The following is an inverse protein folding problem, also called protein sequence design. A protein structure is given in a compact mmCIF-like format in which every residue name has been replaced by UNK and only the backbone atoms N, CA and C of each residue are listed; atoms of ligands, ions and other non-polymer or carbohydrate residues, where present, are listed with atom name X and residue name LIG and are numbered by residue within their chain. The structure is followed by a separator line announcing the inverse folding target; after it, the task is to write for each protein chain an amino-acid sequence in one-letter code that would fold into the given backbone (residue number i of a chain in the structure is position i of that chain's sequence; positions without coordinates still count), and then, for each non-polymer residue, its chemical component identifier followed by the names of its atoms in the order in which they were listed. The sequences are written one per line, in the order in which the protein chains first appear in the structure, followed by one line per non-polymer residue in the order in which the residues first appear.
data_IF_299139740357
#
_entry.id   IF_299139740357
#
_cell.length_a   1.000
_cell.length_b   1.000
_cell.length_c   1.000
_cell.angle_alpha   90.00
_cell.angle_beta   90.00
_cell.angle_gamma   90.00
#
_symmetry.space_group_name_H-M   'P 1'
#
loop_
_entity.id
_entity.type
_entity.pdbx_description
1 polymer ?
2 non-polymer ?
3 non-polymer ?
4 non-polymer ?
5 non-polymer ?
6 non-polymer ?
7 water ?
#
# COMPACT_ATOMS: atom_id res chain seq x y z
N UNK A 1 3.99 1.76 16.15
CA UNK A 1 3.83 1.10 14.87
C UNK A 1 4.88 1.62 13.90
N UNK A 2 4.56 1.50 12.61
CA UNK A 2 5.45 1.91 11.52
C UNK A 2 5.84 3.38 11.60
N UNK A 3 4.86 4.25 11.80
CA UNK A 3 5.12 5.69 11.81
C UNK A 3 6.05 6.07 12.94
N UNK A 4 5.83 5.52 14.13
CA UNK A 4 6.69 5.81 15.27
C UNK A 4 8.10 5.27 15.02
N UNK A 5 8.21 4.13 14.36
CA UNK A 5 9.50 3.52 14.07
C UNK A 5 10.33 4.46 13.18
N UNK A 6 9.66 5.12 12.24
CA UNK A 6 10.34 6.08 11.39
C UNK A 6 10.91 7.20 12.26
N UNK A 7 10.17 7.60 13.28
CA UNK A 7 10.65 8.67 14.18
C UNK A 7 11.79 8.18 15.05
N UNK A 8 11.67 6.95 15.54
CA UNK A 8 12.71 6.34 16.35
C UNK A 8 14.01 6.31 15.56
N UNK A 9 13.94 5.75 14.36
CA UNK A 9 15.10 5.67 13.48
C UNK A 9 15.67 7.05 13.16
N UNK A 10 14.80 7.94 12.65
CA UNK A 10 15.23 9.30 12.28
C UNK A 10 15.89 10.03 13.44
N UNK A 11 15.45 9.76 14.66
CA UNK A 11 15.96 10.41 15.85
C UNK A 11 17.47 10.21 16.03
N UNK A 12 17.94 9.01 15.71
CA UNK A 12 19.37 8.70 15.81
C UNK A 12 19.80 7.98 14.53
N UNK A 13 19.45 8.59 13.40
CA UNK A 13 19.50 7.91 12.13
C UNK A 13 20.89 7.33 11.80
N UNK A 14 21.93 8.09 12.05
CA UNK A 14 23.26 7.62 11.67
C UNK A 14 23.61 6.32 12.40
N UNK A 15 23.25 6.22 13.67
CA UNK A 15 23.62 5.06 14.47
C UNK A 15 22.88 3.81 13.99
N UNK A 16 21.56 3.95 13.79
CA UNK A 16 20.76 2.84 13.30
C UNK A 16 21.18 2.43 11.91
N UNK A 17 21.41 3.43 11.04
CA UNK A 17 21.84 3.17 9.66
C UNK A 17 23.09 2.29 9.66
N UNK A 18 24.11 2.71 10.39
CA UNK A 18 25.33 1.92 10.47
C UNK A 18 25.11 0.51 11.04
N UNK A 19 24.36 0.42 12.14
CA UNK A 19 24.12 -0.87 12.80
C UNK A 19 23.42 -1.85 11.86
N UNK A 20 22.40 -1.35 11.18
CA UNK A 20 21.60 -2.21 10.32
C UNK A 20 22.40 -2.57 9.08
N UNK A 21 23.13 -1.62 8.52
CA UNK A 21 23.89 -1.91 7.32
C UNK A 21 25.02 -2.90 7.63
N UNK A 22 25.63 -2.79 8.81
CA UNK A 22 26.64 -3.78 9.22
C UNK A 22 26.03 -5.17 9.40
N UNK A 23 24.86 -5.25 10.07
CA UNK A 23 24.16 -6.52 10.20
C UNK A 23 23.90 -7.15 8.83
N UNK A 24 23.61 -6.30 7.84
CA UNK A 24 23.34 -6.78 6.49
C UNK A 24 24.61 -7.32 5.85
N UNK A 25 25.72 -6.57 5.93
CA UNK A 25 26.95 -6.98 5.29
C UNK A 25 27.50 -8.26 5.94
N UNK A 26 27.33 -8.36 7.25
CA UNK A 26 27.81 -9.53 7.98
C UNK A 26 26.96 -10.78 7.79
N UNK A 27 25.67 -10.59 7.50
CA UNK A 27 24.78 -11.73 7.28
C UNK A 27 24.94 -12.26 5.85
N UNK A 28 25.27 -11.36 4.93
CA UNK A 28 25.43 -11.71 3.52
C UNK A 28 26.77 -11.24 2.99
N UNK A 29 27.85 -11.93 3.37
CA UNK A 29 29.23 -11.58 3.00
C UNK A 29 29.41 -11.29 1.52
N UNK A 30 28.79 -12.09 0.65
CA UNK A 30 28.92 -11.88 -0.79
C UNK A 30 28.39 -10.51 -1.22
N UNK A 31 27.48 -9.93 -0.45
CA UNK A 31 26.93 -8.62 -0.81
C UNK A 31 28.00 -7.53 -0.84
N UNK A 32 29.12 -7.75 -0.15
CA UNK A 32 30.21 -6.77 -0.14
C UNK A 32 30.80 -6.56 -1.54
N UNK A 33 30.42 -7.42 -2.48
CA UNK A 33 30.81 -7.25 -3.88
C UNK A 33 30.37 -5.90 -4.43
N UNK A 34 29.22 -5.43 -3.97
CA UNK A 34 28.73 -4.11 -4.35
C UNK A 34 29.41 -2.98 -3.58
N UNK A 35 30.34 -3.33 -2.71
CA UNK A 35 31.02 -2.32 -1.89
C UNK A 35 32.51 -2.64 -1.72
N UNK A 36 33.29 -2.43 -2.79
CA UNK A 36 34.69 -2.81 -2.77
C UNK A 36 35.52 -2.06 -1.73
N UNK A 37 35.11 -0.85 -1.40
CA UNK A 37 35.84 -0.03 -0.42
C UNK A 37 35.54 -0.45 1.03
N UNK A 38 34.68 -1.45 1.21
CA UNK A 38 34.31 -1.89 2.55
C UNK A 38 34.90 -3.25 2.88
N UNK A 39 35.49 -3.91 1.89
CA UNK A 39 36.07 -5.23 2.07
C UNK A 39 37.31 -5.26 2.98
N UNK A 40 37.40 -6.28 3.83
CA UNK A 40 38.58 -6.52 4.64
C UNK A 40 38.72 -5.56 5.81
N UNK A 41 37.59 -5.03 6.26
CA UNK A 41 37.54 -4.08 7.35
C UNK A 41 36.53 -4.58 8.39
N UNK A 42 36.89 -4.51 9.66
CA UNK A 42 35.96 -4.86 10.73
C UNK A 42 34.87 -3.80 10.86
N UNK A 43 33.82 -4.11 11.62
CA UNK A 43 32.75 -3.14 11.89
C UNK A 43 33.32 -1.82 12.41
N UNK A 44 34.22 -1.90 13.39
CA UNK A 44 34.76 -0.68 13.98
C UNK A 44 35.62 0.10 13.00
N UNK A 45 36.32 -0.59 12.10
CA UNK A 45 37.10 0.11 11.08
C UNK A 45 36.16 0.83 10.12
N UNK A 46 35.10 0.14 9.69
CA UNK A 46 34.16 0.76 8.76
C UNK A 46 33.59 2.03 9.37
N UNK A 47 33.27 1.96 10.67
CA UNK A 47 32.76 3.10 11.42
C UNK A 47 33.63 4.35 11.34
N UNK A 48 34.94 4.17 11.17
CA UNK A 48 35.86 5.31 11.23
C UNK A 48 36.08 5.95 9.86
N UNK A 49 35.57 5.31 8.82
CA UNK A 49 35.65 5.87 7.48
C UNK A 49 34.52 6.86 7.25
N UNK A 50 34.89 8.05 6.77
CA UNK A 50 33.95 9.13 6.54
C UNK A 50 32.79 8.69 5.65
N UNK A 51 33.09 8.11 4.50
CA UNK A 51 32.05 7.81 3.51
C UNK A 51 31.15 6.66 3.96
N UNK A 52 31.58 5.88 4.95
CA UNK A 52 30.74 4.79 5.45
C UNK A 52 29.58 5.38 6.22
N UNK A 53 29.88 6.26 7.17
CA UNK A 53 28.85 6.92 7.93
C UNK A 53 27.96 7.78 7.04
N UNK A 54 28.59 8.52 6.14
CA UNK A 54 27.86 9.41 5.24
C UNK A 54 26.92 8.66 4.30
N UNK A 55 27.45 7.69 3.56
CA UNK A 55 26.63 6.94 2.62
C UNK A 55 25.53 6.13 3.32
N UNK A 56 25.87 5.46 4.43
CA UNK A 56 24.87 4.65 5.13
C UNK A 56 23.72 5.51 5.64
N UNK A 57 24.05 6.67 6.19
CA UNK A 57 23.02 7.56 6.66
C UNK A 57 22.18 8.08 5.49
N UNK A 58 22.83 8.46 4.39
CA UNK A 58 22.08 9.00 3.25
C UNK A 58 21.18 7.91 2.66
N UNK A 59 21.64 6.67 2.67
CA UNK A 59 20.77 5.55 2.30
C UNK A 59 19.54 5.48 3.20
N UNK A 60 19.77 5.51 4.51
CA UNK A 60 18.67 5.31 5.42
C UNK A 60 17.79 6.56 5.49
N UNK A 61 18.34 7.73 5.19
CA UNK A 61 17.48 8.92 5.08
C UNK A 61 16.48 8.76 3.94
N UNK A 62 16.97 8.34 2.77
CA UNK A 62 16.08 8.10 1.64
C UNK A 62 15.07 7.00 1.97
N UNK A 63 15.55 5.93 2.60
CA UNK A 63 14.67 4.83 2.98
C UNK A 63 13.53 5.27 3.90
N UNK A 64 13.82 6.22 4.81
CA UNK A 64 12.81 6.77 5.72
C UNK A 64 11.83 7.69 4.97
N UNK A 65 12.33 8.37 3.94
CA UNK A 65 11.50 9.18 3.05
C UNK A 65 10.48 8.28 2.37
N UNK A 66 10.96 7.21 1.75
CA UNK A 66 10.09 6.26 1.06
C UNK A 66 9.12 5.60 2.04
N UNK A 67 9.63 5.20 3.19
CA UNK A 67 8.78 4.58 4.21
C UNK A 67 7.66 5.52 4.63
N UNK A 68 8.00 6.80 4.85
CA UNK A 68 7.01 7.76 5.34
C UNK A 68 5.97 8.14 4.27
N UNK A 69 6.37 8.11 3.01
CA UNK A 69 5.45 8.38 1.90
C UNK A 69 4.58 7.19 1.55
N UNK A 70 4.96 6.01 2.06
CA UNK A 70 4.18 4.80 1.84
C UNK A 70 2.78 4.87 2.46
N UNK A 71 1.84 4.13 1.86
CA UNK A 71 0.52 3.95 2.45
C UNK A 71 0.40 2.50 2.88
N UNK A 72 0.11 2.26 4.15
CA UNK A 72 0.00 0.88 4.64
C UNK A 72 1.21 0.04 4.25
N UNK A 73 2.39 0.63 4.40
CA UNK A 73 3.65 -0.05 4.11
C UNK A 73 3.76 -0.47 2.64
N UNK A 74 3.03 0.25 1.78
CA UNK A 74 3.19 0.07 0.35
C UNK A 74 3.81 1.34 -0.19
N UNK A 75 5.04 1.23 -0.70
CA UNK A 75 5.74 2.44 -1.17
C UNK A 75 5.14 2.92 -2.47
N UNK A 76 5.30 4.20 -2.76
CA UNK A 76 4.87 4.76 -4.03
C UNK A 76 5.65 4.17 -5.17
N UNK A 77 4.97 3.95 -6.29
CA UNK A 77 5.63 3.48 -7.50
C UNK A 77 6.77 4.43 -7.89
N UNK A 78 6.53 5.74 -7.76
CA UNK A 78 7.53 6.71 -8.20
C UNK A 78 8.79 6.62 -7.32
N UNK A 79 8.62 6.26 -6.05
CA UNK A 79 9.77 6.10 -5.17
C UNK A 79 10.57 4.87 -5.55
N UNK A 80 9.88 3.77 -5.85
CA UNK A 80 10.54 2.57 -6.35
C UNK A 80 11.29 2.87 -7.66
N UNK A 81 10.66 3.64 -8.53
CA UNK A 81 11.30 4.00 -9.80
C UNK A 81 12.59 4.78 -9.54
N UNK A 82 12.53 5.73 -8.60
CA UNK A 82 13.70 6.50 -8.26
C UNK A 82 14.84 5.57 -7.89
N UNK A 83 14.51 4.51 -7.15
CA UNK A 83 15.53 3.60 -6.63
C UNK A 83 16.08 2.72 -7.74
N UNK A 84 15.21 2.35 -8.67
CA UNK A 84 15.63 1.58 -9.84
C UNK A 84 16.53 2.40 -10.77
N UNK A 85 16.18 3.66 -10.95
CA UNK A 85 16.84 4.48 -11.97
C UNK A 85 18.13 5.15 -11.48
N UNK A 86 18.38 5.14 -10.17
CA UNK A 86 19.62 5.69 -9.63
C UNK A 86 20.83 5.06 -10.27
N UNK A 87 21.71 5.88 -10.83
CA UNK A 87 22.92 5.36 -11.44
C UNK A 87 23.66 4.42 -10.50
N UNK A 88 23.73 4.78 -9.22
CA UNK A 88 24.40 3.94 -8.24
C UNK A 88 23.76 2.55 -8.14
N UNK A 89 22.54 2.41 -8.63
CA UNK A 89 21.84 1.13 -8.51
C UNK A 89 21.84 0.32 -9.79
N UNK A 90 22.67 0.76 -10.74
CA UNK A 90 22.75 0.15 -12.06
C UNK A 90 22.93 -1.36 -12.02
N UNK A 91 23.77 -1.84 -11.12
CA UNK A 91 24.10 -3.26 -11.13
C UNK A 91 23.15 -4.18 -10.37
N UNK A 92 22.11 -3.60 -9.77
CA UNK A 92 21.35 -4.32 -8.74
C UNK A 92 20.13 -5.11 -9.20
N UNK A 93 19.79 -6.10 -8.39
CA UNK A 93 18.55 -6.85 -8.56
C UNK A 93 17.76 -6.75 -7.26
N UNK A 94 16.48 -7.13 -7.29
CA UNK A 94 15.62 -7.03 -6.10
C UNK A 94 16.15 -7.89 -4.95
N UNK A 95 16.93 -8.91 -5.30
CA UNK A 95 17.55 -9.76 -4.31
C UNK A 95 18.42 -8.99 -3.33
N UNK A 96 19.18 -8.02 -3.83
CA UNK A 96 19.96 -7.14 -2.97
C UNK A 96 19.12 -6.43 -1.92
N UNK A 97 17.99 -5.86 -2.35
CA UNK A 97 17.08 -5.18 -1.45
C UNK A 97 16.37 -6.14 -0.51
N UNK A 98 15.97 -7.30 -1.03
CA UNK A 98 15.32 -8.30 -0.18
C UNK A 98 16.20 -8.68 1.01
N UNK A 99 17.48 -8.93 0.75
CA UNK A 99 18.40 -9.30 1.82
C UNK A 99 18.62 -8.16 2.82
N UNK A 100 18.60 -6.92 2.32
CA UNK A 100 18.79 -5.78 3.20
C UNK A 100 17.67 -5.70 4.23
N UNK A 101 16.42 -5.84 3.77
CA UNK A 101 15.30 -5.78 4.70
C UNK A 101 15.18 -7.02 5.56
N UNK A 102 15.63 -8.17 5.06
CA UNK A 102 15.69 -9.35 5.91
C UNK A 102 16.57 -9.04 7.12
N UNK A 103 17.73 -8.46 6.84
CA UNK A 103 18.66 -8.05 7.88
C UNK A 103 18.06 -6.99 8.79
N UNK A 104 17.34 -6.04 8.19
CA UNK A 104 16.71 -4.97 8.95
C UNK A 104 15.64 -5.52 9.91
N UNK A 105 14.82 -6.41 9.40
CA UNK A 105 13.77 -7.02 10.20
C UNK A 105 14.39 -7.83 11.35
N UNK A 106 15.41 -8.61 11.00
CA UNK A 106 16.15 -9.39 11.98
C UNK A 106 16.72 -8.49 13.08
N UNK A 107 17.32 -7.38 12.68
CA UNK A 107 17.88 -6.42 13.62
C UNK A 107 16.85 -5.91 14.60
N UNK A 108 15.68 -5.55 14.06
CA UNK A 108 14.61 -5.01 14.87
C UNK A 108 14.10 -6.04 15.88
N UNK A 109 13.88 -7.27 15.43
CA UNK A 109 13.35 -8.31 16.30
C UNK A 109 14.30 -8.62 17.46
N UNK A 110 15.60 -8.54 17.18
CA UNK A 110 16.64 -8.84 18.17
C UNK A 110 16.95 -7.63 19.05
N UNK A 111 16.45 -6.47 18.63
CA UNK A 111 16.59 -5.25 19.41
C UNK A 111 15.76 -5.32 20.68
N UNK A 112 16.18 -4.62 21.71
CA UNK A 112 15.40 -4.55 22.93
C UNK A 112 14.07 -3.83 22.73
N UNK A 113 13.92 -3.16 21.59
CA UNK A 113 12.86 -2.18 21.39
C UNK A 113 11.63 -2.69 20.65
N UNK A 114 10.53 -1.99 20.89
CA UNK A 114 9.23 -2.38 20.35
C UNK A 114 9.01 -1.91 18.91
N UNK A 115 10.00 -2.10 18.04
CA UNK A 115 9.82 -1.88 16.62
C UNK A 115 8.62 -2.70 16.11
N UNK A 116 7.96 -2.21 15.08
CA UNK A 116 6.86 -2.93 14.46
C UNK A 116 7.43 -3.81 13.35
N UNK A 117 8.17 -4.85 13.73
CA UNK A 117 8.91 -5.70 12.81
C UNK A 117 8.07 -6.23 11.64
N UNK A 118 6.87 -6.70 11.94
CA UNK A 118 5.95 -7.19 10.91
C UNK A 118 5.67 -6.13 9.84
N UNK A 119 5.48 -4.89 10.25
CA UNK A 119 5.27 -3.80 9.28
C UNK A 119 6.51 -3.60 8.41
N UNK A 120 7.68 -3.65 9.01
CA UNK A 120 8.88 -3.44 8.22
C UNK A 120 9.10 -4.63 7.29
N UNK A 121 8.68 -5.81 7.73
CA UNK A 121 8.78 -6.99 6.89
C UNK A 121 7.88 -6.84 5.67
N UNK A 122 6.70 -6.27 5.89
CA UNK A 122 5.75 -6.03 4.80
C UNK A 122 6.27 -4.96 3.87
N UNK A 123 6.79 -3.89 4.46
CA UNK A 123 7.35 -2.80 3.69
C UNK A 123 8.47 -3.32 2.78
N UNK A 124 9.34 -4.17 3.32
CA UNK A 124 10.42 -4.72 2.52
C UNK A 124 9.91 -5.54 1.34
N UNK A 125 8.94 -6.43 1.60
CA UNK A 125 8.40 -7.25 0.52
C UNK A 125 7.69 -6.39 -0.51
N UNK A 126 7.00 -5.36 -0.03
CA UNK A 126 6.28 -4.46 -0.91
C UNK A 126 7.21 -3.54 -1.69
N UNK A 127 8.36 -3.23 -1.11
CA UNK A 127 9.36 -2.47 -1.87
C UNK A 127 9.92 -3.36 -2.96
N UNK A 128 10.28 -4.59 -2.60
CA UNK A 128 10.79 -5.53 -3.60
C UNK A 128 9.82 -5.66 -4.79
N UNK A 129 8.55 -5.90 -4.50
CA UNK A 129 7.59 -6.10 -5.59
C UNK A 129 7.42 -4.80 -6.40
N UNK A 130 7.49 -3.65 -5.73
CA UNK A 130 7.42 -2.37 -6.43
C UNK A 130 8.68 -2.12 -7.25
N UNK A 131 9.83 -2.54 -6.74
CA UNK A 131 11.07 -2.42 -7.51
C UNK A 131 10.92 -3.21 -8.81
N UNK A 132 10.36 -4.41 -8.70
CA UNK A 132 10.11 -5.23 -9.87
C UNK A 132 9.17 -4.53 -10.85
N UNK A 133 8.07 -3.99 -10.34
CA UNK A 133 7.09 -3.32 -11.20
C UNK A 133 7.67 -2.09 -11.85
N UNK A 134 8.65 -1.45 -11.20
CA UNK A 134 9.30 -0.28 -11.80
C UNK A 134 10.51 -0.68 -12.65
N UNK A 135 10.73 -1.98 -12.83
CA UNK A 135 11.65 -2.45 -13.84
C UNK A 135 12.96 -3.03 -13.39
N UNK A 136 13.12 -3.29 -12.10
CA UNK A 136 14.34 -3.90 -11.63
C UNK A 136 14.32 -5.41 -11.85
N UNK A 137 15.47 -5.98 -12.24
CA UNK A 137 15.54 -7.42 -12.42
C UNK A 137 15.61 -8.11 -11.07
N UNK B 1 -9.57 -13.79 4.24
CA UNK B 1 -9.13 -12.41 4.19
C UNK B 1 -9.62 -11.65 2.96
N UNK B 2 -8.91 -10.59 2.62
CA UNK B 2 -9.28 -9.66 1.56
C UNK B 2 -9.39 -10.34 0.20
N UNK B 3 -8.38 -11.13 -0.16
CA UNK B 3 -8.39 -11.86 -1.43
C UNK B 3 -9.57 -12.81 -1.51
N UNK B 4 -9.81 -13.56 -0.44
CA UNK B 4 -10.91 -14.49 -0.43
C UNK B 4 -12.24 -13.75 -0.49
N UNK B 5 -12.34 -12.60 0.18
CA UNK B 5 -13.57 -11.78 0.08
C UNK B 5 -13.87 -11.37 -1.36
N UNK B 6 -12.83 -11.11 -2.13
CA UNK B 6 -13.02 -10.73 -3.52
C UNK B 6 -13.66 -11.89 -4.27
N UNK B 7 -13.18 -13.09 -3.99
CA UNK B 7 -13.75 -14.28 -4.62
C UNK B 7 -15.19 -14.48 -4.17
N UNK B 8 -15.42 -14.30 -2.87
CA UNK B 8 -16.77 -14.47 -2.33
C UNK B 8 -17.75 -13.53 -3.06
N UNK B 9 -17.41 -12.24 -3.11
CA UNK B 9 -18.28 -11.25 -3.74
C UNK B 9 -18.50 -11.58 -5.21
N UNK B 10 -17.40 -11.95 -5.88
CA UNK B 10 -17.48 -12.30 -7.29
C UNK B 10 -18.39 -13.49 -7.53
N UNK B 11 -18.46 -14.41 -6.57
CA UNK B 11 -19.29 -15.59 -6.69
C UNK B 11 -20.79 -15.29 -6.81
N UNK B 12 -21.20 -14.11 -6.34
CA UNK B 12 -22.61 -13.70 -6.39
C UNK B 12 -22.68 -12.18 -6.55
N UNK B 13 -21.97 -11.67 -7.55
CA UNK B 13 -21.63 -10.26 -7.58
C UNK B 13 -22.83 -9.36 -7.81
N UNK B 14 -23.73 -9.74 -8.71
CA UNK B 14 -24.88 -8.88 -9.00
C UNK B 14 -25.69 -8.66 -7.73
N UNK B 15 -25.85 -9.71 -6.95
CA UNK B 15 -26.61 -9.62 -5.70
C UNK B 15 -25.88 -8.76 -4.68
N UNK B 16 -24.59 -9.05 -4.44
CA UNK B 16 -23.80 -8.29 -3.47
C UNK B 16 -23.74 -6.80 -3.83
N UNK B 17 -23.48 -6.53 -5.09
CA UNK B 17 -23.39 -5.17 -5.61
C UNK B 17 -24.65 -4.36 -5.34
N UNK B 18 -25.80 -4.96 -5.65
CA UNK B 18 -27.05 -4.26 -5.43
C UNK B 18 -27.32 -4.06 -3.94
N UNK B 19 -27.13 -5.10 -3.14
CA UNK B 19 -27.36 -4.95 -1.70
C UNK B 19 -26.44 -3.91 -1.07
N UNK B 20 -25.18 -3.85 -1.49
CA UNK B 20 -24.27 -2.89 -0.91
C UNK B 20 -24.60 -1.47 -1.39
N UNK B 21 -24.90 -1.32 -2.67
CA UNK B 21 -25.27 0.00 -3.17
C UNK B 21 -26.60 0.48 -2.53
N UNK B 22 -27.52 -0.45 -2.30
CA UNK B 22 -28.78 -0.11 -1.63
C UNK B 22 -28.45 0.31 -0.20
N UNK B 23 -27.61 -0.46 0.47
CA UNK B 23 -27.16 -0.13 1.83
C UNK B 23 -26.63 1.30 1.89
N UNK B 24 -25.84 1.67 0.89
CA UNK B 24 -25.26 3.01 0.78
C UNK B 24 -26.34 4.09 0.52
N UNK B 25 -27.21 3.87 -0.44
CA UNK B 25 -28.25 4.85 -0.74
C UNK B 25 -29.19 5.06 0.45
N UNK B 26 -29.52 3.98 1.15
CA UNK B 26 -30.40 4.07 2.30
C UNK B 26 -29.73 4.65 3.56
N UNK B 27 -28.40 4.50 3.66
CA UNK B 27 -27.69 5.09 4.78
C UNK B 27 -27.47 6.58 4.57
N UNK B 28 -27.26 6.96 3.31
CA UNK B 28 -27.01 8.35 2.94
C UNK B 28 -27.98 8.84 1.89
N UNK B 29 -29.24 9.12 2.28
CA UNK B 29 -30.22 9.49 1.27
C UNK B 29 -29.81 10.69 0.41
N UNK B 30 -29.06 11.63 0.96
CA UNK B 30 -28.67 12.81 0.19
C UNK B 30 -27.77 12.44 -0.99
N UNK B 31 -27.13 11.28 -0.93
CA UNK B 31 -26.23 10.87 -2.00
C UNK B 31 -27.00 10.64 -3.31
N UNK B 32 -28.32 10.56 -3.23
CA UNK B 32 -29.11 10.42 -4.46
C UNK B 32 -29.08 11.70 -5.29
N UNK B 33 -28.47 12.75 -4.75
CA UNK B 33 -28.20 13.96 -5.52
C UNK B 33 -27.45 13.60 -6.80
N UNK B 34 -26.70 12.50 -6.76
CA UNK B 34 -25.96 12.02 -7.94
C UNK B 34 -26.69 10.92 -8.71
N UNK B 35 -27.88 10.55 -8.24
CA UNK B 35 -28.64 9.42 -8.79
C UNK B 35 -30.13 9.77 -8.93
N UNK B 36 -30.38 10.78 -9.76
CA UNK B 36 -31.70 11.39 -9.89
C UNK B 36 -32.80 10.37 -10.19
N UNK B 37 -32.46 9.37 -10.98
CA UNK B 37 -33.44 8.39 -11.43
C UNK B 37 -33.69 7.27 -10.44
N UNK B 38 -32.90 7.23 -9.37
CA UNK B 38 -33.08 6.19 -8.36
C UNK B 38 -33.97 6.68 -7.21
N UNK B 39 -34.49 7.89 -7.37
CA UNK B 39 -35.33 8.51 -6.34
C UNK B 39 -36.77 7.99 -6.35
N UNK B 40 -37.41 7.96 -5.20
CA UNK B 40 -38.80 7.56 -5.10
C UNK B 40 -39.09 6.11 -5.46
N UNK B 41 -38.16 5.23 -5.12
CA UNK B 41 -38.27 3.80 -5.45
C UNK B 41 -37.83 2.95 -4.26
N UNK B 42 -38.62 1.95 -3.91
CA UNK B 42 -38.21 0.97 -2.91
C UNK B 42 -37.05 0.15 -3.45
N UNK B 43 -36.37 -0.59 -2.58
CA UNK B 43 -35.28 -1.45 -3.00
C UNK B 43 -35.72 -2.40 -4.11
N UNK B 44 -36.89 -3.02 -3.94
CA UNK B 44 -37.37 -3.99 -4.90
C UNK B 44 -37.68 -3.35 -6.26
N UNK B 45 -38.19 -2.12 -6.25
CA UNK B 45 -38.40 -1.39 -7.49
C UNK B 45 -37.08 -1.05 -8.19
N UNK B 46 -36.09 -0.61 -7.41
CA UNK B 46 -34.76 -0.35 -7.96
C UNK B 46 -34.17 -1.60 -8.60
N UNK B 47 -34.30 -2.74 -7.93
CA UNK B 47 -33.77 -4.01 -8.46
C UNK B 47 -34.49 -4.46 -9.74
N UNK B 48 -35.57 -3.78 -10.10
CA UNK B 48 -36.26 -4.08 -11.36
C UNK B 48 -35.98 -3.04 -12.44
N UNK B 49 -35.11 -2.09 -12.11
CA UNK B 49 -34.73 -1.05 -13.03
C UNK B 49 -33.45 -1.41 -13.75
N UNK B 50 -33.52 -1.56 -15.07
CA UNK B 50 -32.43 -2.15 -15.84
C UNK B 50 -31.08 -1.47 -15.62
N UNK B 51 -31.05 -0.15 -15.63
CA UNK B 51 -29.79 0.56 -15.45
C UNK B 51 -29.28 0.38 -14.03
N UNK B 52 -30.19 0.20 -13.08
CA UNK B 52 -29.76 0.01 -11.69
C UNK B 52 -28.97 -1.28 -11.58
N UNK B 53 -29.53 -2.36 -12.14
CA UNK B 53 -28.87 -3.65 -12.06
C UNK B 53 -27.56 -3.62 -12.82
N UNK B 54 -27.64 -3.13 -14.06
CA UNK B 54 -26.47 -3.10 -14.95
C UNK B 54 -25.35 -2.18 -14.46
N UNK B 55 -25.68 -0.91 -14.18
CA UNK B 55 -24.70 0.04 -13.64
C UNK B 55 -24.03 -0.51 -12.37
N UNK B 56 -24.85 -0.93 -11.41
CA UNK B 56 -24.36 -1.35 -10.10
C UNK B 56 -23.40 -2.53 -10.23
N UNK B 57 -23.77 -3.52 -11.04
CA UNK B 57 -22.87 -4.63 -11.23
C UNK B 57 -21.59 -4.23 -11.98
N UNK B 58 -21.71 -3.38 -12.99
CA UNK B 58 -20.51 -2.96 -13.72
C UNK B 58 -19.55 -2.20 -12.81
N UNK B 59 -20.12 -1.41 -11.92
CA UNK B 59 -19.35 -0.73 -10.89
C UNK B 59 -18.58 -1.71 -10.01
N UNK B 60 -19.25 -2.76 -9.54
CA UNK B 60 -18.61 -3.70 -8.62
C UNK B 60 -17.69 -4.68 -9.36
N UNK B 61 -17.96 -4.94 -10.64
CA UNK B 61 -17.01 -5.65 -11.50
C UNK B 61 -15.65 -4.98 -11.46
N UNK B 62 -15.64 -3.67 -11.72
CA UNK B 62 -14.40 -2.91 -11.75
C UNK B 62 -13.81 -2.74 -10.36
N UNK B 63 -14.68 -2.55 -9.36
CA UNK B 63 -14.21 -2.42 -7.98
C UNK B 63 -13.45 -3.66 -7.58
N UNK B 64 -13.94 -4.82 -7.99
CA UNK B 64 -13.29 -6.08 -7.61
C UNK B 64 -11.94 -6.23 -8.30
N UNK B 65 -11.85 -5.72 -9.53
CA UNK B 65 -10.59 -5.71 -10.25
C UNK B 65 -9.60 -4.76 -9.60
N UNK B 66 -10.09 -3.60 -9.16
CA UNK B 66 -9.23 -2.66 -8.48
C UNK B 66 -8.73 -3.28 -7.18
N UNK B 67 -9.63 -3.97 -6.48
CA UNK B 67 -9.26 -4.63 -5.24
C UNK B 67 -8.28 -5.76 -5.52
N UNK B 68 -8.49 -6.45 -6.63
CA UNK B 68 -7.68 -7.62 -6.95
C UNK B 68 -6.27 -7.20 -7.34
N UNK B 69 -6.16 -6.04 -7.97
CA UNK B 69 -4.85 -5.53 -8.40
C UNK B 69 -4.08 -4.82 -7.28
N UNK B 70 -4.77 -4.56 -6.18
CA UNK B 70 -4.16 -3.88 -5.04
C UNK B 70 -3.07 -4.73 -4.39
N UNK B 71 -2.16 -4.06 -3.69
CA UNK B 71 -1.19 -4.71 -2.80
C UNK B 71 -1.47 -4.28 -1.37
N UNK B 72 -1.63 -5.24 -0.45
CA UNK B 72 -2.01 -4.94 0.93
C UNK B 72 -3.12 -3.88 0.99
N UNK B 73 -4.15 -4.03 0.16
CA UNK B 73 -5.31 -3.13 0.15
C UNK B 73 -4.98 -1.72 -0.33
N UNK B 74 -3.86 -1.59 -1.05
CA UNK B 74 -3.49 -0.30 -1.63
C UNK B 74 -3.62 -0.42 -3.15
N UNK B 75 -4.56 0.35 -3.74
CA UNK B 75 -4.84 0.20 -5.17
C UNK B 75 -3.70 0.77 -6.01
N UNK B 76 -3.56 0.30 -7.24
CA UNK B 76 -2.65 0.88 -8.21
C UNK B 76 -2.99 2.34 -8.47
N UNK B 77 -1.96 3.16 -8.66
CA UNK B 77 -2.16 4.55 -9.06
C UNK B 77 -2.96 4.63 -10.36
N UNK B 78 -2.73 3.69 -11.27
CA UNK B 78 -3.38 3.76 -12.56
C UNK B 78 -4.88 3.51 -12.40
N UNK B 79 -5.25 2.68 -11.44
CA UNK B 79 -6.67 2.45 -11.20
C UNK B 79 -7.31 3.68 -10.58
N UNK B 80 -6.57 4.31 -9.67
CA UNK B 80 -7.06 5.53 -9.03
C UNK B 80 -7.26 6.62 -10.08
N UNK B 81 -6.30 6.75 -10.99
CA UNK B 81 -6.39 7.75 -12.05
C UNK B 81 -7.62 7.50 -12.93
N UNK B 82 -7.82 6.25 -13.29
CA UNK B 82 -8.95 5.90 -14.15
C UNK B 82 -10.27 6.28 -13.47
N UNK B 83 -10.38 6.00 -12.18
CA UNK B 83 -11.61 6.29 -11.46
C UNK B 83 -11.85 7.80 -11.35
N UNK B 84 -10.77 8.57 -11.36
CA UNK B 84 -10.90 10.02 -11.26
C UNK B 84 -11.21 10.64 -12.62
N UNK B 85 -10.59 10.12 -13.66
CA UNK B 85 -10.67 10.67 -15.01
C UNK B 85 -11.95 10.27 -15.75
N UNK B 86 -12.61 9.21 -15.28
CA UNK B 86 -13.86 8.75 -15.89
C UNK B 86 -14.85 9.89 -16.00
N UNK B 87 -15.45 10.05 -17.19
CA UNK B 87 -16.42 11.10 -17.43
C UNK B 87 -17.56 10.98 -16.43
N UNK B 88 -17.98 9.75 -16.18
CA UNK B 88 -19.12 9.50 -15.32
C UNK B 88 -18.85 9.96 -13.90
N UNK B 89 -17.59 10.26 -13.60
CA UNK B 89 -17.21 10.65 -12.25
C UNK B 89 -16.87 12.13 -12.10
N UNK B 90 -17.07 12.91 -13.15
CA UNK B 90 -16.47 14.25 -13.16
C UNK B 90 -17.05 15.19 -12.10
N UNK B 91 -18.18 14.82 -11.52
CA UNK B 91 -18.78 15.70 -10.53
C UNK B 91 -18.60 15.23 -9.11
N UNK B 92 -17.78 14.19 -8.93
CA UNK B 92 -17.68 13.53 -7.64
C UNK B 92 -16.51 14.04 -6.82
N UNK B 93 -16.60 13.83 -5.52
CA UNK B 93 -15.53 14.16 -4.60
C UNK B 93 -15.22 12.91 -3.80
N UNK B 94 -14.11 12.93 -3.07
CA UNK B 94 -13.72 11.76 -2.28
C UNK B 94 -14.82 11.35 -1.32
N UNK B 95 -15.56 12.33 -0.82
CA UNK B 95 -16.65 12.08 0.11
C UNK B 95 -17.62 11.00 -0.37
N UNK B 96 -17.90 11.01 -1.67
CA UNK B 96 -18.83 10.06 -2.25
C UNK B 96 -18.30 8.62 -2.10
N UNK B 97 -17.01 8.44 -2.33
CA UNK B 97 -16.38 7.12 -2.23
C UNK B 97 -16.24 6.66 -0.78
N UNK B 98 -15.82 7.60 0.08
CA UNK B 98 -15.74 7.37 1.51
C UNK B 98 -17.03 6.77 2.05
N UNK B 99 -18.16 7.39 1.72
CA UNK B 99 -19.45 6.94 2.21
C UNK B 99 -19.82 5.57 1.61
N UNK B 100 -19.50 5.34 0.35
CA UNK B 100 -19.78 4.04 -0.25
C UNK B 100 -19.10 2.96 0.55
N UNK B 101 -17.85 3.19 0.95
CA UNK B 101 -17.11 2.16 1.64
C UNK B 101 -17.46 2.07 3.13
N UNK B 102 -17.97 3.15 3.72
CA UNK B 102 -18.51 3.03 5.07
C UNK B 102 -19.69 2.06 5.06
N UNK B 103 -20.54 2.21 4.04
CA UNK B 103 -21.70 1.35 3.88
C UNK B 103 -21.28 -0.08 3.62
N UNK B 104 -20.25 -0.26 2.79
CA UNK B 104 -19.81 -1.60 2.41
C UNK B 104 -19.25 -2.38 3.61
N UNK B 105 -18.43 -1.70 4.40
CA UNK B 105 -17.86 -2.26 5.61
C UNK B 105 -18.96 -2.55 6.64
N UNK B 106 -19.89 -1.62 6.77
CA UNK B 106 -21.00 -1.82 7.71
C UNK B 106 -21.82 -3.03 7.25
N UNK B 107 -22.06 -3.13 5.95
CA UNK B 107 -22.74 -4.29 5.35
C UNK B 107 -22.06 -5.61 5.69
N UNK B 108 -20.74 -5.64 5.53
CA UNK B 108 -19.97 -6.84 5.80
C UNK B 108 -20.06 -7.22 7.28
N UNK B 109 -19.94 -6.24 8.17
CA UNK B 109 -19.96 -6.52 9.61
C UNK B 109 -21.32 -7.03 10.07
N UNK B 110 -22.37 -6.55 9.41
CA UNK B 110 -23.75 -6.94 9.74
C UNK B 110 -24.12 -8.28 9.12
N UNK B 111 -23.33 -8.73 8.16
CA UNK B 111 -23.66 -9.98 7.48
C UNK B 111 -23.17 -11.10 8.38
N UNK B 112 -23.64 -12.31 8.13
CA UNK B 112 -23.22 -13.42 8.98
C UNK B 112 -21.94 -14.07 8.49
N UNK B 113 -21.30 -13.44 7.51
CA UNK B 113 -20.18 -14.05 6.79
C UNK B 113 -18.85 -13.49 7.26
N UNK B 114 -17.82 -14.34 7.21
CA UNK B 114 -16.50 -14.02 7.75
C UNK B 114 -15.66 -13.10 6.87
N UNK B 115 -16.26 -12.00 6.41
CA UNK B 115 -15.53 -11.00 5.63
C UNK B 115 -14.42 -10.39 6.46
N UNK B 116 -13.30 -10.08 5.83
CA UNK B 116 -12.23 -9.35 6.50
C UNK B 116 -12.60 -7.85 6.44
N UNK B 117 -13.54 -7.44 7.29
CA UNK B 117 -14.11 -6.10 7.17
C UNK B 117 -13.07 -5.02 7.43
N UNK B 118 -12.08 -5.28 8.27
CA UNK B 118 -11.08 -4.26 8.54
C UNK B 118 -10.25 -3.98 7.29
N UNK B 119 -9.94 -5.04 6.53
CA UNK B 119 -9.19 -4.88 5.30
C UNK B 119 -9.96 -4.02 4.30
N UNK B 120 -11.28 -4.18 4.25
CA UNK B 120 -12.11 -3.41 3.33
C UNK B 120 -12.19 -1.97 3.80
N UNK B 121 -12.14 -1.78 5.11
CA UNK B 121 -12.11 -0.45 5.66
C UNK B 121 -10.83 0.26 5.23
N UNK B 122 -9.72 -0.47 5.25
CA UNK B 122 -8.44 0.08 4.80
C UNK B 122 -8.46 0.36 3.31
N UNK B 123 -8.95 -0.60 2.54
CA UNK B 123 -9.05 -0.45 1.09
C UNK B 123 -9.79 0.83 0.75
N UNK B 124 -10.92 1.03 1.41
CA UNK B 124 -11.73 2.21 1.18
C UNK B 124 -10.93 3.45 1.47
N UNK B 125 -10.24 3.46 2.61
CA UNK B 125 -9.49 4.65 2.99
C UNK B 125 -8.31 4.84 2.04
N UNK B 126 -7.64 3.74 1.71
CA UNK B 126 -6.51 3.80 0.79
C UNK B 126 -6.95 4.24 -0.59
N UNK B 127 -8.11 3.79 -1.04
CA UNK B 127 -8.60 4.23 -2.36
C UNK B 127 -8.91 5.72 -2.33
N UNK B 128 -9.58 6.17 -1.26
CA UNK B 128 -9.86 7.60 -1.13
C UNK B 128 -8.55 8.42 -1.16
N UNK B 129 -7.54 7.94 -0.46
CA UNK B 129 -6.24 8.62 -0.45
C UNK B 129 -5.61 8.65 -1.85
N UNK B 130 -5.72 7.53 -2.58
CA UNK B 130 -5.20 7.46 -3.95
C UNK B 130 -6.02 8.36 -4.89
N UNK B 131 -7.33 8.42 -4.67
CA UNK B 131 -8.19 9.31 -5.46
C UNK B 131 -7.77 10.77 -5.27
N UNK B 132 -7.54 11.14 -4.02
CA UNK B 132 -7.06 12.48 -3.67
C UNK B 132 -5.73 12.78 -4.35
N UNK B 133 -4.82 11.83 -4.26
CA UNK B 133 -3.51 11.96 -4.85
C UNK B 133 -3.60 12.18 -6.36
N UNK B 134 -4.58 11.54 -6.99
CA UNK B 134 -4.73 11.60 -8.44
C UNK B 134 -5.64 12.76 -8.91
N UNK B 135 -6.05 13.61 -7.98
CA UNK B 135 -6.67 14.86 -8.35
C UNK B 135 -8.16 14.99 -8.12
N UNK B 136 -8.77 14.02 -7.46
CA UNK B 136 -10.16 14.16 -7.10
C UNK B 136 -10.28 15.10 -5.91
N UNK B 137 -11.24 16.01 -5.97
CA UNK B 137 -11.49 16.95 -4.88
C UNK B 137 -12.16 16.26 -3.70
X LIG C 1 24.09 4.63 -3.16
X LIG C 1 19.61 4.75 -1.26
X LIG C 1 19.58 -0.06 -1.22
X LIG C 1 23.96 -0.23 -3.31
X LIG C 1 22.91 5.05 -2.59
X LIG C 1 22.61 6.42 -2.24
X LIG C 1 21.39 6.46 -1.72
X LIG C 1 20.85 5.11 -1.73
X LIG C 1 20.69 7.72 -1.21
X LIG C 1 23.54 7.64 -2.41
X LIG C 1 24.28 7.82 -1.09
X LIG C 1 25.23 8.98 -1.22
X LIG C 1 24.90 9.97 -1.92
X LIG C 1 26.33 8.92 -0.61
X LIG C 1 19.21 3.46 -1.06
X LIG C 1 17.96 3.03 -0.45
X LIG C 1 17.96 1.69 -0.43
X LIG C 1 19.20 1.24 -1.03
X LIG C 1 16.89 3.99 0.09
X LIG C 1 16.85 0.74 0.11
X LIG C 1 15.60 1.14 0.32
X LIG C 1 20.78 -0.50 -1.74
X LIG C 1 21.21 -1.88 -1.75
X LIG C 1 22.40 -1.94 -2.35
X LIG C 1 22.79 -0.58 -2.69
X LIG C 1 20.38 -3.06 -1.19
X LIG C 1 23.29 -3.18 -2.57
X LIG C 1 23.16 -4.28 -1.81
X LIG C 1 24.41 1.06 -3.48
X LIG C 1 25.66 1.42 -4.11
X LIG C 1 25.71 2.95 -4.07
X LIG C 1 24.47 3.34 -3.43
X LIG C 1 26.71 0.44 -4.68
X LIG C 1 26.83 3.87 -4.62
X LIG C 1 28.16 3.34 -4.13
X LIG C 1 28.08 3.49 -2.65
X LIG C 1 28.39 2.50 -1.93
X LIG C 1 27.66 4.59 -2.21
X LIG C 1 21.81 4.26 -2.27
X LIG C 1 19.93 2.34 -1.40
X LIG C 1 21.77 0.27 -2.33
X LIG C 1 23.74 2.21 -3.11
X LIG C 1 21.76 2.28 -2.47
X LIG D 1 1.29 2.68 12.25
X LIG D 1 -0.09 2.70 11.77
X LIG D 1 2.12 3.57 11.47
X LIG D 1 1.83 1.33 12.14
X LIG D 1 1.30 3.12 13.64
X LIG E 1 35.96 -9.26 5.21
X LIG E 1 34.88 -8.56 5.92
X LIG E 1 36.18 -8.60 3.92
X LIG E 1 35.57 -10.66 4.99
X LIG E 1 37.13 -9.20 6.05
X LIG F 1 26.64 2.56 0.99
X LIG F 1 26.33 2.34 2.32
X LIG F 1 25.16 1.69 2.66
X LIG F 1 24.29 1.24 1.67
X LIG F 1 24.60 1.45 0.34
X LIG F 1 25.77 2.11 0.00
X LIG F 1 27.83 3.22 0.65
X LIG F 1 27.20 2.78 3.33
X LIG F 1 23.11 0.57 2.06
X LIG F 1 22.38 0.04 1.22
X LIG F 1 22.77 0.52 3.38
X LIG G 1 23.01 1.66 -0.36
X LIG G 1 23.66 0.90 0.32
X LIG H 1 10.76 2.00 18.27
X LIG H 1 10.01 2.55 17.23
X LIG H 1 9.83 1.49 19.33
X LIG H 1 10.60 1.13 20.46
X LIG H 1 8.83 2.58 19.67
X LIG H 1 9.51 3.81 19.83
X LIG H 1 11.31 2.72 18.65
X LIG H 1 11.35 1.28 17.96
X LIG H 1 9.81 3.39 17.40
X LIG H 1 9.35 0.71 19.01
X LIG H 1 10.09 0.70 21.04
X LIG H 1 8.18 2.66 18.94
X LIG H 1 8.36 2.35 20.50
X LIG H 1 10.03 3.76 20.54
X LIG I 1 8.84 13.72 1.28
X LIG I 1 7.74 14.19 1.99
X LIG I 1 10.08 14.57 1.51
X LIG I 1 10.36 14.56 2.89
X LIG I 1 11.32 14.05 0.78
X LIG I 1 11.37 14.42 -0.58
X LIG I 1 8.64 13.72 0.33
X LIG I 1 9.04 12.80 1.56
X LIG I 1 7.09 13.58 1.98
X LIG I 1 9.89 15.49 1.21
X LIG I 1 10.27 13.73 3.20
X LIG I 1 12.10 14.42 1.23
X LIG I 1 11.34 13.08 0.85
X LIG I 1 10.72 15.00 -0.76
X LIG J 1 -20.42 4.95 -13.53
X LIG J 1 -17.00 2.28 -11.37
X LIG J 1 -17.76 4.65 -7.23
X LIG J 1 -21.01 7.52 -9.43
X LIG J 1 -19.48 3.97 -13.28
X LIG J 1 -19.11 2.90 -14.19
X LIG J 1 -18.17 2.16 -13.60
X LIG J 1 -17.90 2.74 -12.30
X LIG J 1 -17.50 0.92 -14.23
X LIG J 1 -19.72 2.64 -15.58
X LIG J 1 -21.01 1.86 -15.32
X LIG J 1 -21.68 1.29 -16.57
X LIG J 1 -21.01 1.09 -17.61
X LIG J 1 -22.89 1.02 -16.49
X LIG J 1 -16.90 2.67 -10.06
X LIG J 1 -16.02 2.13 -9.05
X LIG J 1 -16.24 2.78 -7.89
X LIG J 1 -17.26 3.77 -8.15
X LIG J 1 -15.03 0.97 -9.28
X LIG J 1 -15.56 2.60 -6.52
X LIG J 1 -14.53 1.78 -6.36
X LIG J 1 -18.74 5.60 -7.46
X LIG J 1 -19.36 6.42 -6.45
X LIG J 1 -20.25 7.22 -7.07
X LIG J 1 -20.24 6.90 -8.48
X LIG J 1 -19.01 6.38 -4.95
X LIG J 1 -21.18 8.27 -6.42
X LIG J 1 -21.53 8.19 -5.12
X LIG J 1 -21.17 7.12 -10.74
X LIG J 1 -22.05 7.73 -11.68
X LIG J 1 -21.87 6.94 -12.97
X LIG J 1 -20.89 5.91 -12.66
X LIG J 1 -22.97 8.95 -11.44
X LIG J 1 -22.59 7.21 -14.31
X LIG J 1 -24.03 7.64 -14.03
X LIG J 1 -24.63 6.37 -13.53
X LIG J 1 -25.50 6.39 -12.60
X LIG J 1 -24.16 5.32 -14.06
X LIG J 1 -18.72 3.84 -12.14
X LIG J 1 -17.65 3.68 -9.48
X LIG J 1 -19.28 5.91 -8.69
X LIG J 1 -20.50 6.06 -11.35
X LIG J 1 -18.90 5.00 -10.48
X LIG K 1 -24.77 3.59 -10.54
X LIG K 1 -25.05 2.51 -9.71
X LIG K 1 -24.19 2.20 -8.66
X LIG K 1 -23.06 2.96 -8.44
X LIG K 1 -22.77 4.04 -9.26
X LIG K 1 -23.63 4.36 -10.30
X LIG K 1 -25.63 3.91 -11.60
X LIG K 1 -26.19 1.74 -9.94
X LIG K 1 -22.20 2.63 -7.36
X LIG K 1 -21.37 3.45 -6.98
X LIG K 1 -22.32 1.41 -6.76
X LIG L 1 -20.37 16.18 0.42
X LIG L 1 -20.63 16.27 -0.96
X LIG L 1 -19.00 15.59 0.63
X LIG L 1 -18.18 16.01 -0.43
X LIG L 1 -18.43 16.04 1.96
X LIG L 1 -17.63 15.03 2.56
X LIG L 1 -21.05 15.63 0.86
X LIG L 1 -20.39 17.09 0.79
X LIG L 1 -20.16 16.94 -1.31
X LIG L 1 -19.07 14.61 0.62
X LIG L 1 -18.52 15.73 -1.20
X LIG L 1 -17.89 16.84 1.83
X LIG L 1 -19.16 16.24 2.57
X LIG L 1 -17.39 15.29 3.37
#
# INVERSE_FOLDING_TARGET
GFKQDIATLRGDLRTYAQDIFLAFLNKYPDEKRNFKNYVGKSDQELKSMAKFGDHTEKVFNLMMEVADRATDCVPLASDASTLVQMKQHSGLTTGNFEKLFVALVEYMRASGQSFDSQSWDRFGKNLVSALSSAGMK
GFKQDIATLRGDLRTYAQDIFLAFLNKYPDEKRNFKNYVGKSDQELKSMAKFGDHTEKVFNLMMEVADRATDCVPLASDASTLVQMKQHSGLTTGNFEKLFVALVEYMRASGQSFDSQSWDRFGKNLVSALSSAGMK
HEM CHA CHB CHC CHD C1A C2A C3A C4A CMA CAA CBA CGA O1A O2A C1B C2B C3B C4B CMB CAB CBB C1C C2C C3C C4C CMC CAC CBC C1D C2D C3D C4D CMD CAD CBD CGD O1D O2D NA NB NC ND FE
SO4 S O1 O2 O3 O4
SO4 S O1 O2 O3 O4
4NC C1 C2 C3 C4 C5 C6 O7 O8 N9 O10 O11
OXY O1 O2
GOL C1 O1 C2 O2 C3 O3 H11 H12 HO1 H2 HO2 H31 H32 HO3
GOL C1 O1 C2 O2 C3 O3 H11 H12 HO1 H2 HO2 H31 H32 HO3
HEM CHA CHB CHC CHD C1A C2A C3A C4A CMA CAA CBA CGA O1A O2A C1B C2B C3B C4B CMB CAB CBB C1C C2C C3C C4C CMC CAC CBC C1D C2D C3D C4D CMD CAD CBD CGD O1D O2D NA NB NC ND FE
4NC C1 C2 C3 C4 C5 C6 O7 O8 N9 O10 O11
GOL C1 O1 C2 O2 C3 O3 H11 H12 HO1 H2 HO2 H31 H32 HO3
#
